data_IF_329166627499
#
_entry.id   IF_329166627499
#
_cell.length_a   1.000
_cell.length_b   1.000
_cell.length_c   1.000
_cell.angle_alpha   90.00
_cell.angle_beta   90.00
_cell.angle_gamma   90.00
#
_symmetry.space_group_name_H-M   'P 1'
#
loop_
_entity.id
_entity.type
_entity.pdbx_description
1 polymer ?
#
# COMPACT_ATOMS: atom_id res chain seq x y z
N UNK A 1 1.54 -28.72 5.26
CA UNK A 1 2.80 -28.70 4.51
C UNK A 1 3.57 -27.67 5.71
N UNK A 2 2.94 -27.39 6.64
CA UNK A 2 4.23 -26.67 8.23
C UNK A 2 4.96 -27.81 9.23
N UNK A 3 4.55 -29.06 8.96
CA UNK A 3 4.76 -30.04 10.20
C UNK A 3 6.59 -31.03 9.18
N UNK A 4 6.63 -30.46 7.90
CA UNK A 4 7.88 -31.29 7.15
C UNK A 4 9.17 -30.76 7.30
N UNK A 5 9.61 -29.58 7.77
CA UNK A 5 10.97 -28.92 8.16
C UNK A 5 11.80 -29.53 9.24
N UNK A 6 11.08 -29.92 10.45
CA UNK A 6 11.88 -30.37 11.77
C UNK A 6 12.07 -32.01 11.81
N UNK A 7 11.80 -32.91 10.95
CA UNK A 7 12.09 -34.66 11.09
C UNK A 7 11.80 -35.13 9.75
N UNK A 8 12.60 -34.84 9.02
CA UNK A 8 13.07 -35.04 7.22
C UNK A 8 13.95 -36.86 7.57
N UNK A 9 14.13 -37.25 8.47
CA UNK A 9 14.98 -38.76 8.69
C UNK A 9 13.85 -40.06 9.24
N UNK A 10 12.84 -39.73 9.51
CA UNK A 10 12.10 -40.85 10.44
C UNK A 10 10.78 -41.64 9.58
N UNK A 11 10.61 -40.58 8.09
CA UNK A 11 9.44 -41.36 7.48
C UNK A 11 9.84 -41.59 6.32
N UNK A 12 9.32 -42.45 5.48
CA UNK A 12 10.03 -42.64 3.50
C UNK A 12 8.54 -42.50 3.36
N UNK A 13 7.44 -42.44 3.62
CA UNK A 13 5.53 -42.31 3.37
C UNK A 13 5.34 -41.62 4.01
N UNK A 14 4.39 -40.62 3.21
CA UNK A 14 3.71 -39.93 3.75
C UNK A 14 2.23 -39.70 3.44
N UNK A 15 1.01 -39.51 4.41
CA UNK A 15 -0.39 -39.92 3.93
C UNK A 15 -1.02 -39.03 2.69
N UNK A 16 -1.98 -39.37 2.26
CA UNK A 16 -2.00 -38.08 1.56
C UNK A 16 -3.19 -37.58 2.23
N UNK A 17 -3.65 -35.80 1.50
CA UNK A 17 -4.90 -35.69 2.43
C UNK A 17 -6.29 -35.75 2.94
N UNK A 18 -6.89 -36.90 1.76
CA UNK A 18 -7.94 -37.46 1.81
C UNK A 18 -7.79 -38.75 3.06
N UNK A 19 -6.46 -39.08 3.62
CA UNK A 19 -6.80 -40.34 4.08
C UNK A 19 -6.34 -39.96 5.36
N UNK A 20 -5.52 -38.30 5.54
CA UNK A 20 -5.15 -37.89 7.01
C UNK A 20 -5.89 -37.04 7.44
N UNK A 21 -6.79 -36.34 6.69
CA UNK A 21 -8.07 -35.56 7.37
C UNK A 21 -8.71 -36.41 7.85
N UNK A 22 -9.74 -36.77 8.20
CA UNK A 22 -10.86 -37.71 8.97
C UNK A 22 -9.90 -38.36 9.88
N UNK A 23 -8.94 -38.68 9.73
CA UNK A 23 -8.05 -39.60 11.27
C UNK A 23 -7.66 -38.38 12.05
N UNK A 24 -7.40 -37.47 11.38
CA UNK A 24 -6.83 -36.10 12.70
C UNK A 24 -8.06 -35.37 13.04
N UNK A 25 -9.03 -35.05 11.91
CA UNK A 25 -10.11 -34.37 12.71
C UNK A 25 -10.70 -35.07 13.76
N UNK A 26 -11.04 -36.85 13.71
CA UNK A 26 -11.77 -37.35 14.97
C UNK A 26 -10.35 -37.32 15.85
N UNK A 27 -9.02 -37.51 15.76
CA UNK A 27 -7.88 -37.28 17.15
C UNK A 27 -8.36 -36.44 17.69
N UNK A 28 -8.44 -34.83 17.01
CA UNK A 28 -8.34 -34.13 17.54
C UNK A 28 -9.97 -33.08 18.10
N UNK A 29 -10.80 -33.86 18.18
CA UNK A 29 -12.25 -33.88 18.79
C UNK A 29 -12.84 -33.11 17.98
N UNK A 30 -12.82 -32.39 16.75
CA UNK A 30 -13.21 -31.93 15.51
C UNK A 30 -14.98 -31.98 15.96
N UNK A 31 -15.54 -31.02 16.36
CA UNK A 31 -17.57 -31.94 15.78
C UNK A 31 -17.71 -30.70 15.09
N UNK A 32 -17.32 -30.04 14.10
CA UNK A 32 -17.95 -29.30 12.93
C UNK A 32 -16.33 -29.13 12.28
N UNK A 33 -16.63 -29.85 10.98
CA UNK A 33 -15.80 -29.52 10.12
C UNK A 33 -15.92 -28.80 8.78
N UNK A 34 -15.47 -27.61 8.86
CA UNK A 34 -16.09 -26.65 7.60
C UNK A 34 -15.12 -26.56 6.56
N UNK A 35 -15.74 -26.39 5.49
CA UNK A 35 -14.51 -26.60 4.54
C UNK A 35 -14.93 -26.07 3.21
N UNK A 36 -14.00 -25.59 2.68
CA UNK A 36 -14.84 -24.91 1.06
C UNK A 36 -15.35 -26.01 0.47
N UNK A 37 -16.97 -25.00 -0.74
CA UNK A 37 -17.40 -26.19 -1.83
C UNK A 37 -16.14 -26.72 -2.48
N UNK A 38 -15.56 -26.64 -3.14
CA UNK A 38 -14.23 -27.37 -3.80
C UNK A 38 -14.13 -28.97 -3.31
N UNK A 39 -14.76 -28.96 -1.91
CA UNK A 39 -14.37 -30.62 -1.19
C UNK A 39 -15.58 -31.54 -1.64
N UNK A 40 -17.21 -30.86 -1.98
CA UNK A 40 -18.26 -31.29 -1.77
C UNK A 40 -18.11 -32.42 -2.26
N UNK A 41 -17.53 -33.00 -3.52
CA UNK A 41 -17.53 -34.43 -4.16
C UNK A 41 -16.68 -35.48 -2.70
N UNK A 42 -16.10 -34.56 -2.50
CA UNK A 42 -15.00 -35.64 -1.36
C UNK A 42 -15.56 -36.06 0.01
N UNK A 43 -17.07 -35.52 -0.07
CA UNK A 43 -17.49 -36.06 1.25
C UNK A 43 -18.04 -37.30 1.62
N UNK A 44 -17.99 -38.14 0.79
CA UNK A 44 -18.16 -39.35 0.41
C UNK A 44 -16.97 -40.26 0.72
N UNK A 45 -15.69 -39.84 0.55
CA UNK A 45 -14.68 -40.56 0.81
C UNK A 45 -14.07 -40.34 1.96
N UNK A 46 -14.48 -38.92 2.41
CA UNK A 46 -14.08 -38.71 4.26
C UNK A 46 -14.37 -39.89 4.65
N UNK A 47 -15.89 -39.30 4.61
CA UNK A 47 -17.23 -40.53 5.61
C UNK A 47 -16.32 -41.98 5.82
N UNK A 48 -16.27 -42.53 4.35
CA UNK A 48 -16.00 -43.95 3.88
C UNK A 48 -14.25 -43.96 4.78
N UNK A 49 -13.65 -43.28 4.66
CA UNK A 49 -12.53 -43.40 5.00
C UNK A 49 -12.20 -42.85 6.63
N UNK A 50 -13.41 -42.38 7.44
CA UNK A 50 -13.60 -42.62 8.43
C UNK A 50 -14.15 -43.93 9.11
N UNK A 51 -15.06 -44.26 8.46
CA UNK A 51 -15.37 -45.31 8.80
C UNK A 51 -14.59 -47.07 8.38
N UNK A 52 -13.76 -46.45 8.30
CA UNK A 52 -12.55 -47.83 8.46
C UNK A 52 -11.48 -47.43 9.17
N UNK A 53 -11.23 -46.19 9.12
CA UNK A 53 -10.12 -45.79 10.18
C UNK A 53 -10.44 -45.59 11.38
N UNK A 54 -11.20 -45.03 11.95
CA UNK A 54 -11.97 -44.01 13.16
C UNK A 54 -12.59 -45.00 13.68
N UNK A 55 -13.55 -45.82 13.03
CA UNK A 55 -15.10 -46.34 13.65
C UNK A 55 -14.76 -47.60 14.93
N UNK A 56 -15.12 -46.73 16.01
CA UNK A 56 -15.13 -48.42 17.50
C UNK A 56 -13.46 -47.73 17.76
N UNK A 57 -12.74 -47.30 17.14
CA UNK A 57 -11.36 -46.76 17.86
C UNK A 57 -11.67 -45.99 19.05
N UNK A 58 -10.67 -45.71 19.97
CA UNK A 58 -10.13 -44.67 20.83
C UNK A 58 -9.07 -43.51 20.97
N UNK A 59 -9.69 -42.64 21.31
CA UNK A 59 -8.22 -41.85 21.78
C UNK A 59 -7.18 -42.31 22.86
N UNK A 60 -6.21 -41.47 23.16
CA UNK A 60 -5.54 -41.58 24.52
C UNK A 60 -5.99 -41.71 25.86
N UNK A 61 -7.37 -41.00 25.89
CA UNK A 61 -8.09 -41.01 27.26
C UNK A 61 -9.15 -42.05 27.06
N UNK A 62 -9.39 -42.62 26.34
CA UNK A 62 -10.27 -43.68 26.35
C UNK A 62 -11.68 -43.49 25.94
N UNK A 63 -11.87 -42.30 25.23
CA UNK A 63 -12.91 -41.77 24.68
C UNK A 63 -13.22 -42.78 23.08
N UNK A 64 -14.11 -42.46 23.04
CA UNK A 64 -14.35 -43.17 21.23
C UNK A 64 -14.17 -41.97 19.74
N UNK A 65 -13.67 -42.24 18.97
CA UNK A 65 -13.50 -41.16 17.78
C UNK A 65 -15.18 -41.28 17.19
N UNK A 66 -15.38 -39.95 17.22
CA UNK A 66 -16.30 -39.37 16.63
C UNK A 66 -16.30 -38.69 15.11
N UNK A 67 -17.12 -38.98 14.46
CA UNK A 67 -16.90 -38.88 12.91
C UNK A 67 -17.56 -36.91 12.87
N UNK A 68 -16.74 -36.16 12.61
CA UNK A 68 -17.30 -34.66 12.70
C UNK A 68 -18.20 -34.18 11.66
N UNK A 69 -19.34 -33.57 11.94
CA UNK A 69 -20.40 -33.23 11.07
C UNK A 69 -19.29 -32.39 10.10
N UNK A 70 -19.82 -32.17 8.92
CA UNK A 70 -19.33 -31.85 7.03
C UNK A 70 -20.33 -30.89 7.35
N UNK A 71 -19.40 -29.56 7.04
CA UNK A 71 -20.34 -28.30 6.90
C UNK A 71 -19.22 -27.38 5.57
N UNK A 72 -19.97 -27.55 4.20
CA UNK A 72 -19.50 -26.59 3.44
C UNK A 72 -19.92 -25.30 2.98
N UNK A 73 -18.94 -24.58 2.95
CA UNK A 73 -18.96 -23.27 2.53
C UNK A 73 -18.62 -22.60 1.46
N UNK A 74 -19.14 -21.60 0.55
CA UNK A 74 -18.55 -21.06 -0.49
C UNK A 74 -17.31 -20.02 -0.68
N UNK A 75 -16.14 -20.43 -1.38
CA UNK A 75 -15.13 -19.56 -1.14
C UNK A 75 -15.06 -17.84 -1.54
N UNK A 76 -14.64 -17.31 -0.69
CA UNK A 76 -15.02 -15.70 -0.86
C UNK A 76 -13.87 -15.34 -2.51
N UNK A 77 -14.53 -14.67 -3.57
CA UNK A 77 -14.22 -14.61 -4.40
C UNK A 77 -13.75 -12.51 -4.94
N UNK A 78 -12.97 -11.97 -5.27
CA UNK A 78 -13.01 -10.64 -5.61
C UNK A 78 -12.90 -10.24 -7.12
N UNK A 79 -13.63 -9.21 -7.50
CA UNK A 79 -13.84 -8.84 -9.22
C UNK A 79 -11.75 -8.15 -9.25
N UNK A 80 -11.38 -8.48 -10.26
CA UNK A 80 -9.62 -7.77 -10.77
C UNK A 80 -8.79 -8.26 -9.13
N UNK A 81 -8.76 -9.39 -9.19
CA UNK A 81 -8.21 -9.91 -7.92
C UNK A 81 -7.85 -11.18 -7.65
N UNK A 82 -6.82 -11.73 -8.13
CA UNK A 82 -6.16 -13.18 -7.93
C UNK A 82 -5.69 -13.20 -6.98
N UNK A 83 -6.38 -14.87 -6.66
CA UNK A 83 -6.31 -15.50 -5.42
C UNK A 83 -5.15 -16.95 -5.36
N UNK A 84 -4.75 -16.91 -6.78
CA UNK A 84 -4.11 -17.95 -7.35
C UNK A 84 -2.88 -18.04 -6.26
N UNK A 85 -2.36 -18.73 -5.66
CA UNK A 85 -0.73 -18.97 -5.41
C UNK A 85 0.24 -19.53 -6.59
N UNK A 86 -0.46 -19.90 -7.77
CA UNK A 86 0.64 -20.07 -8.81
C UNK A 86 0.49 -18.82 -9.70
N UNK A 87 -0.33 -18.14 -9.89
CA UNK A 87 -0.17 -17.10 -10.68
C UNK A 87 0.25 -15.57 -9.72
N UNK A 88 -0.02 -15.55 -8.55
CA UNK A 88 0.93 -14.61 -7.17
C UNK A 88 2.08 -14.85 -7.82
N UNK A 89 2.46 -15.88 -7.26
CA UNK A 89 3.85 -16.32 -7.55
C UNK A 89 4.72 -15.98 -8.71
N UNK A 90 4.04 -16.02 -9.53
CA UNK A 90 4.34 -15.68 -11.44
C UNK A 90 4.93 -14.45 -11.20
N UNK A 91 4.25 -13.81 -10.61
CA UNK A 91 4.22 -12.13 -10.48
C UNK A 91 5.43 -11.95 -9.91
N UNK A 92 5.76 -12.31 -8.53
CA UNK A 92 6.50 -12.33 -8.02
C UNK A 92 8.15 -12.67 -8.69
N UNK A 93 7.99 -13.99 -9.30
CA UNK A 93 9.16 -14.27 -10.04
C UNK A 93 9.68 -13.38 -11.38
N UNK A 94 8.62 -12.91 -11.96
CA UNK A 94 8.97 -11.89 -12.75
C UNK A 94 9.03 -10.91 -12.78
N UNK A 95 8.92 -10.74 -11.04
CA UNK A 95 9.91 -9.10 -10.27
C UNK A 95 8.68 -7.98 -10.94
N UNK A 96 7.62 -8.02 -10.88
CA UNK A 96 5.85 -7.21 -11.07
C UNK A 96 5.68 -6.86 -10.02
N UNK A 97 6.08 -7.35 -8.55
CA UNK A 97 5.33 -7.44 -7.43
C UNK A 97 7.18 -7.63 -6.80
N UNK A 98 7.19 -6.97 -5.25
CA UNK A 98 8.35 -6.65 -5.05
C UNK A 98 8.46 -7.98 -4.13
N UNK A 99 7.12 -8.60 -3.81
CA UNK A 99 7.58 -9.81 -2.34
C UNK A 99 6.00 -9.76 -1.97
N UNK A 100 5.98 -11.21 -1.03
CA UNK A 100 4.74 -11.76 -0.41
C UNK A 100 3.90 -10.66 -0.10
N UNK A 101 4.80 -9.39 0.58
CA UNK A 101 4.19 -8.20 1.61
C UNK A 101 3.50 -7.06 0.45
N UNK A 102 4.05 -6.96 -1.14
CA UNK A 102 3.47 -6.20 -1.48
C UNK A 102 2.19 -5.72 -1.49
N UNK A 103 2.05 -4.44 -1.41
CA UNK A 103 0.83 -3.62 -1.05
C UNK A 103 -0.23 -3.98 -1.96
N UNK A 104 0.39 -4.60 -3.22
CA UNK A 104 -0.93 -4.54 -4.20
C UNK A 104 -1.31 -6.05 -3.90
N UNK A 105 -1.22 -6.97 -3.62
CA UNK A 105 -0.95 -8.22 -3.26
C UNK A 105 -2.26 -8.28 -2.49
N UNK A 106 -3.21 -9.42 -2.64
CA UNK A 106 -4.30 -9.61 -1.42
C UNK A 106 -4.10 -10.56 -0.40
N UNK A 107 -2.35 -10.98 -0.14
CA UNK A 107 -2.65 -11.26 0.93
C UNK A 107 -2.51 -10.61 2.43
N UNK A 108 -2.86 -11.08 3.44
CA UNK A 108 -2.69 -10.75 4.52
C UNK A 108 -1.80 -9.39 4.83
N UNK A 109 -0.61 -9.53 4.60
CA UNK A 109 0.64 -8.98 4.52
C UNK A 109 0.46 -7.69 3.95
N UNK A 110 0.52 -7.89 2.36
CA UNK A 110 0.12 -6.46 1.67
C UNK A 110 -1.04 -5.54 2.07
N UNK A 111 -2.28 -6.45 2.14
CA UNK A 111 -3.22 -5.42 2.37
C UNK A 111 -3.43 -4.64 3.47
N UNK A 112 -2.73 -5.45 4.92
CA UNK A 112 -2.55 -4.48 5.65
C UNK A 112 -1.12 -3.55 6.26
N UNK A 113 -0.27 -4.22 4.89
CA UNK A 113 0.40 -2.84 4.68
C UNK A 113 0.37 -1.43 3.62
N UNK A 114 -0.88 -1.23 2.92
CA UNK A 114 -1.50 -0.79 2.14
C UNK A 114 -2.31 0.15 3.21
N UNK A 115 -2.78 -0.55 4.38
CA UNK A 115 -3.15 0.21 5.19
C UNK A 115 -4.92 -0.36 5.73
N UNK A 116 -5.38 -1.53 5.35
CA UNK A 116 -6.39 -2.45 5.85
C UNK A 116 -6.00 -2.44 7.43
N UNK A 117 -7.04 -2.24 8.32
CA UNK A 117 -7.20 -2.49 9.71
C UNK A 117 -7.79 -3.85 9.79
N UNK A 118 -7.05 -4.78 10.52
CA UNK A 118 -7.52 -6.32 11.16
C UNK A 118 -9.37 -5.84 11.90
N UNK A 119 -9.71 -5.34 12.50
CA UNK A 119 -11.20 -4.78 12.83
C UNK A 119 -11.89 -4.72 12.20
N UNK A 120 -11.42 -3.84 10.72
CA UNK A 120 -12.20 -3.95 9.32
C UNK A 120 -12.37 -4.98 8.61
N UNK A 121 -11.57 -6.30 8.63
CA UNK A 121 -11.27 -7.14 8.08
C UNK A 121 -11.45 -8.38 8.49
N UNK A 122 -12.14 -8.00 10.30
CA UNK A 122 -12.69 -9.06 10.83
C UNK A 122 -14.55 -8.52 10.79
N UNK A 123 -14.60 -7.43 11.14
CA UNK A 123 -16.39 -6.54 10.51
C UNK A 123 -16.89 -7.05 9.06
N UNK A 124 -16.13 -7.05 8.29
CA UNK A 124 -16.23 -7.24 6.89
C UNK A 124 -16.47 -9.46 7.02
N UNK A 125 -15.64 -9.93 7.05
CA UNK A 125 -15.48 -11.36 6.93
C UNK A 125 -16.98 -11.83 8.33
N UNK A 126 -17.44 -11.54 9.15
CA UNK A 126 -18.66 -11.10 10.23
C UNK A 126 -19.90 -10.92 9.34
N UNK A 127 -20.02 -9.91 8.09
CA UNK A 127 -20.75 -9.32 7.45
C UNK A 127 -21.01 -10.46 6.34
N UNK A 128 -20.03 -11.04 6.20
CA UNK A 128 -20.30 -12.25 5.40
C UNK A 128 -20.86 -13.36 5.83
N UNK A 129 -22.24 -13.63 5.44
CA UNK A 129 -22.65 -15.27 5.56
C UNK A 129 -21.99 -16.23 4.99
N UNK A 130 -21.89 -17.59 6.19
CA UNK A 130 -21.63 -18.64 5.36
C UNK A 130 -22.54 -19.47 4.54
N UNK A 131 -22.10 -19.09 3.20
CA UNK A 131 -23.79 -19.57 1.92
C UNK A 131 -22.38 -20.72 1.27
N UNK A 132 -23.70 -21.66 0.80
CA UNK A 132 -22.89 -22.15 -0.64
C UNK A 132 -22.75 -21.77 -2.14
N UNK A 133 -23.50 -20.42 -2.21
CA UNK A 133 -23.12 -19.65 -3.41
C UNK A 133 -21.92 -18.78 -3.04
N UNK A 134 -21.61 -18.85 -4.90
CA UNK A 134 -20.25 -18.70 -5.00
C UNK A 134 -20.58 -17.21 -5.18
N UNK A 135 -19.97 -16.31 -4.35
CA UNK A 135 -20.08 -14.71 -4.25
C UNK A 135 -19.06 -14.31 -4.56
N UNK A 136 -18.95 -13.37 -5.66
CA UNK A 136 -17.95 -12.27 -6.41
C UNK A 136 -18.56 -11.31 -6.16
N UNK A 137 -17.37 -10.61 -5.01
CA UNK A 137 -17.76 -8.97 -4.45
C UNK A 137 -16.42 -8.21 -4.98
N UNK A 138 -16.82 -7.15 -4.74
CA UNK A 138 -15.92 -5.87 -5.50
C UNK A 138 -15.33 -5.47 -4.07
N UNK A 139 -13.93 -5.20 -4.16
CA UNK A 139 -12.77 -5.23 -3.76
C UNK A 139 -13.44 -3.79 -2.61
N UNK A 140 -13.97 -2.69 -2.66
CA UNK A 140 -14.38 -1.57 -2.52
C UNK A 140 -15.17 -1.63 -1.64
N UNK A 141 -15.91 -2.67 -1.21
CA UNK A 141 -16.53 -2.62 -0.20
C UNK A 141 -15.97 -3.08 1.33
N UNK A 142 -14.82 -4.03 1.01
CA UNK A 142 -13.52 -4.16 2.50
C UNK A 142 -13.29 -3.17 2.71
N UNK A 143 -12.40 -2.10 1.50
CA UNK A 143 -12.16 -0.99 2.26
C UNK A 143 -13.25 0.32 2.86
N UNK A 144 -14.43 -0.18 2.32
CA UNK A 144 -15.68 0.90 2.86
C UNK A 144 -15.90 0.38 4.27
N UNK A 145 -15.18 -0.41 4.57
CA UNK A 145 -15.26 -0.74 6.04
C UNK A 145 -14.52 -0.39 7.19
N UNK A 146 -13.09 -1.03 5.87
CA UNK A 146 -11.90 0.23 6.16
C UNK A 146 -11.66 1.77 6.84
N UNK A 147 -12.36 2.24 6.00
CA UNK A 147 -12.89 3.70 6.07
C UNK A 147 -13.50 4.47 7.82
N UNK A 148 -14.67 3.13 8.01
CA UNK A 148 -14.99 3.30 8.86
C UNK A 148 -14.25 3.31 10.46
N UNK A 149 -13.32 2.73 10.38
CA UNK A 149 -12.18 2.32 11.52
C UNK A 149 -11.22 3.67 11.41
N UNK A 150 -10.65 3.85 9.88
CA UNK A 150 -9.47 4.30 9.91
C UNK A 150 -10.11 6.09 10.06
N UNK A 151 -11.15 6.27 9.75
CA UNK A 151 -11.38 7.74 9.48
C UNK A 151 -11.30 8.57 10.78
N UNK A 152 -12.24 7.83 12.09
CA UNK A 152 -12.06 8.61 13.71
C UNK A 152 -10.68 8.66 14.48
N UNK A 153 -9.74 8.07 13.71
CA UNK A 153 -8.33 7.94 14.58
C UNK A 153 -7.16 8.63 13.15
N UNK A 154 -7.49 8.56 11.76
CA UNK A 154 -6.85 9.44 11.07
C UNK A 154 -6.49 10.81 11.28
N UNK A 155 -5.72 11.32 11.67
CA UNK A 155 -4.98 12.71 12.22
C UNK A 155 -5.22 13.40 10.91
N UNK A 156 -5.39 14.59 10.61
CA UNK A 156 -5.92 15.37 9.08
C UNK A 156 -4.48 16.43 9.43
N UNK A 157 -3.68 16.45 8.35
CA UNK A 157 -2.65 17.09 8.14
C UNK A 157 -2.93 17.72 7.17
N UNK A 158 -1.87 18.82 6.11
CA UNK A 158 -1.86 19.04 5.35
C UNK A 158 -0.55 19.30 4.24
N UNK A 159 -1.09 19.24 2.99
CA UNK A 159 0.11 18.97 2.05
C UNK A 159 -0.37 19.53 0.87
N UNK A 160 1.12 20.03 -0.10
CA UNK A 160 0.60 20.83 -1.07
C UNK A 160 1.54 20.05 -2.28
N UNK A 161 1.06 20.03 -3.68
CA UNK A 161 2.07 19.05 -4.87
C UNK A 161 3.87 19.70 -4.73
N UNK A 162 4.37 19.10 -4.74
CA UNK A 162 5.82 19.23 -5.43
C UNK A 162 5.88 20.18 -6.27
N UNK A 163 5.56 19.89 -7.53
CA UNK A 163 5.80 20.47 -8.89
C UNK A 163 4.78 21.65 -8.83
N UNK A 164 3.84 21.62 -8.74
CA UNK A 164 2.32 22.43 -9.02
C UNK A 164 1.76 22.99 -8.07
N UNK A 165 2.57 24.08 -7.55
CA UNK A 165 2.52 25.13 -5.89
C UNK A 165 2.49 26.13 -6.23
N UNK A 166 1.66 26.71 -5.70
CA UNK A 166 2.03 28.58 -6.10
C UNK A 166 2.38 29.19 -4.67
N UNK A 167 2.95 30.24 -4.99
CA UNK A 167 3.75 31.06 -3.64
C UNK A 167 2.39 31.99 -3.12
N UNK A 168 1.97 31.95 -2.15
CA UNK A 168 1.29 32.98 -1.50
C UNK A 168 1.99 33.67 -0.35
N UNK A 169 1.69 35.49 -1.13
CA UNK A 169 2.11 36.16 0.16
C UNK A 169 1.76 36.53 0.88
N UNK A 170 1.39 36.65 2.03
CA UNK A 170 0.53 36.83 3.46
C UNK A 170 1.21 38.53 3.69
N UNK A 171 0.64 39.48 3.38
CA UNK A 171 1.28 40.56 4.24
C UNK A 171 0.27 40.64 5.75
N UNK A 172 0.55 41.66 6.49
CA UNK A 172 0.15 41.93 7.39
C UNK A 172 0.10 40.77 8.74
N UNK A 173 0.69 39.28 8.44
CA UNK A 173 1.46 38.41 9.30
C UNK A 173 1.85 38.09 10.50
N UNK A 174 1.33 38.25 11.74
CA UNK A 174 2.40 38.41 12.82
C UNK A 174 2.30 36.73 13.78
N UNK A 175 1.60 35.70 12.79
CA UNK A 175 1.45 34.65 14.01
C UNK A 175 2.62 33.72 13.57
N UNK A 176 3.53 33.30 14.46
CA UNK A 176 4.80 32.46 14.14
C UNK A 176 3.83 30.96 13.80
N UNK A 177 2.91 30.51 14.17
CA UNK A 177 2.13 29.60 14.80
C UNK A 177 0.26 29.52 15.23
N UNK A 178 -0.21 28.27 14.67
CA UNK A 178 -1.37 28.45 15.28
C UNK A 178 -1.83 27.28 15.55
N UNK A 179 -2.23 26.61 16.91
CA UNK A 179 -2.54 25.06 17.57
C UNK A 179 -4.10 25.17 16.84
N UNK A 180 -4.41 23.72 16.22
CA UNK A 180 -5.92 23.02 15.68
C UNK A 180 -5.50 21.80 16.12
N UNK A 181 -7.08 21.58 16.46
CA UNK A 181 -7.15 20.26 16.76
C UNK A 181 -6.64 19.36 15.61
N UNK A 182 -5.97 18.16 16.02
CA UNK A 182 -5.69 16.96 14.99
C UNK A 182 -6.74 16.19 14.09
N UNK A 183 -8.05 15.96 14.78
CA UNK A 183 -9.15 15.47 14.32
C UNK A 183 -10.18 16.81 14.53
N UNK A 184 -11.04 17.00 13.59
CA UNK A 184 -11.94 17.78 13.93
C UNK A 184 -13.11 17.28 14.59
N UNK A 185 -13.39 16.24 14.70
CA UNK A 185 -14.66 15.33 15.57
C UNK A 185 -14.07 14.76 16.75
N UNK A 186 -13.09 14.74 16.66
CA UNK A 186 -12.42 14.22 17.79
C UNK A 186 -11.14 14.35 18.46
N UNK A 187 -11.35 15.06 19.20
CA UNK A 187 -10.75 16.01 20.40
C UNK A 187 -9.87 15.02 21.36
N UNK A 188 -9.73 13.57 21.32
CA UNK A 188 -9.20 12.76 22.34
C UNK A 188 -7.75 12.54 21.15
N UNK A 189 -7.90 13.19 20.24
CA UNK A 189 -6.42 13.17 19.18
C UNK A 189 -5.64 14.04 19.48
N UNK A 190 -5.84 15.14 20.57
CA UNK A 190 -5.35 16.07 20.16
C UNK A 190 -4.87 17.53 19.69
N UNK A 191 -4.25 18.01 20.02
CA UNK A 191 -3.97 19.09 18.67
C UNK A 191 -2.54 19.12 18.37
N UNK A 192 -2.38 19.96 16.78
CA UNK A 192 -1.30 19.95 16.05
C UNK A 192 -0.65 20.99 16.08
N UNK A 193 0.46 21.94 15.71
CA UNK A 193 1.13 23.50 15.39
C UNK A 193 0.97 23.36 14.10
N UNK A 194 0.50 24.41 13.51
CA UNK A 194 0.28 24.49 12.21
C UNK A 194 1.66 26.05 12.34
N UNK A 195 2.63 25.84 11.54
CA UNK A 195 3.62 26.73 11.10
C UNK A 195 3.11 27.78 10.30
N UNK A 196 2.92 28.88 10.33
CA UNK A 196 2.67 30.25 9.53
C UNK A 196 3.67 30.99 9.77
N UNK A 197 4.13 31.53 7.79
CA UNK A 197 4.89 32.74 7.86
C UNK A 197 4.23 33.42 6.92
N UNK A 198 5.17 34.63 6.55
CA UNK A 198 4.75 35.18 5.41
C UNK A 198 4.57 34.76 4.21
N UNK A 199 5.19 33.99 4.20
CA UNK A 199 5.12 32.62 2.75
C UNK A 199 4.55 31.58 2.66
N UNK A 200 3.54 30.92 2.26
CA UNK A 200 3.29 29.76 2.04
C UNK A 200 3.19 29.35 0.26
N UNK A 201 2.91 28.02 0.72
CA UNK A 201 2.80 27.49 -0.48
C UNK A 201 1.26 27.12 -0.85
N UNK A 202 0.25 26.97 -2.06
CA UNK A 202 -0.83 26.49 -1.79
C UNK A 202 -0.56 25.18 -3.34
N UNK A 203 -1.68 24.67 -3.65
CA UNK A 203 -2.06 23.63 -4.67
C UNK A 203 -2.20 24.39 -5.64
N UNK A 204 -1.69 24.16 -7.23
CA UNK A 204 -1.98 25.33 -8.12
C UNK A 204 -3.75 25.01 -9.11
N UNK A 205 -4.12 23.72 -8.51
CA UNK A 205 -5.55 23.63 -8.75
C UNK A 205 -6.03 24.26 -7.73
N UNK A 206 -5.78 24.59 -6.48
CA UNK A 206 -6.86 25.77 -5.27
C UNK A 206 -6.46 26.94 -5.83
N UNK A 207 -5.35 27.13 -6.46
CA UNK A 207 -5.02 28.84 -6.91
C UNK A 207 -5.66 29.03 -8.00
N UNK A 208 -5.67 27.87 -8.97
CA UNK A 208 -6.67 28.09 -10.00
C UNK A 208 -8.21 28.51 -9.98
N UNK A 209 -8.95 27.80 -9.48
CA UNK A 209 -10.10 27.76 -8.57
C UNK A 209 -10.17 28.83 -7.81
N UNK A 210 -9.32 29.57 -6.62
CA UNK A 210 -9.55 31.20 -6.73
C UNK A 210 -9.20 32.15 -8.07
N UNK A 211 -8.39 32.48 -8.48
CA UNK A 211 -8.47 33.14 -10.13
C UNK A 211 -9.98 32.78 -10.78
N UNK A 212 -10.40 32.18 -11.01
CA UNK A 212 -12.05 31.98 -11.68
C UNK A 212 -13.09 32.26 -10.37
N UNK A 213 -12.90 32.91 -9.59
CA UNK A 213 -13.51 32.84 -8.34
C UNK A 213 -13.42 34.58 -8.25
N UNK A 214 -12.17 34.87 -8.96
CA UNK A 214 -11.74 36.28 -8.17
C UNK A 214 -11.93 37.14 -9.96
N UNK A 215 -12.17 36.30 -10.96
CA UNK A 215 -12.74 36.81 -12.28
C UNK A 215 -14.04 37.07 -11.93
N UNK A 216 -14.70 36.50 -11.23
CA UNK A 216 -16.20 36.63 -11.16
C UNK A 216 -16.58 37.46 -9.94
N UNK A 217 -15.47 38.04 -9.19
CA UNK A 217 -15.46 39.08 -8.74
C UNK A 217 -15.21 38.48 -7.05
N UNK A 218 -15.13 37.51 -6.81
CA UNK A 218 -15.14 37.07 -5.90
C UNK A 218 -13.22 37.34 -4.76
N UNK A 219 -12.93 38.61 -4.20
CA UNK A 219 -11.65 39.17 -3.75
C UNK A 219 -10.71 37.95 -2.60
N UNK A 220 -11.91 37.28 -2.26
CA UNK A 220 -11.59 36.58 -0.75
C UNK A 220 -11.30 35.23 -0.59
N UNK A 221 -10.53 34.78 -0.17
CA UNK A 221 -10.47 33.11 -0.32
C UNK A 221 -10.13 32.36 1.62
N UNK A 222 -10.15 31.28 1.50
CA UNK A 222 -9.76 31.14 2.88
C UNK A 222 -8.21 29.93 3.05
N UNK A 223 -7.22 29.69 3.95
CA UNK A 223 -6.37 29.59 3.91
C UNK A 223 -6.84 28.54 4.61
N UNK A 224 -6.50 26.73 4.85
CA UNK A 224 -7.33 25.84 5.59
C UNK A 224 -7.02 26.25 7.22
N UNK A 225 -7.77 26.06 8.38
CA UNK A 225 -7.30 26.40 9.39
C UNK A 225 -6.65 28.06 9.98
N UNK A 226 -6.63 28.99 9.30
CA UNK A 226 -5.85 29.94 8.94
C UNK A 226 -7.07 31.09 9.25
N UNK A 227 -7.82 30.93 8.48
CA UNK A 227 -8.86 32.05 8.27
C UNK A 227 -8.74 32.74 6.75
N UNK A 228 -9.89 33.65 6.58
CA UNK A 228 -9.85 34.36 5.21
C UNK A 228 -9.02 35.51 5.00
N UNK A 229 -8.68 35.29 4.02
CA UNK A 229 -7.56 36.07 2.95
C UNK A 229 -8.29 37.17 2.19
N UNK A 230 -7.64 38.18 1.79
CA UNK A 230 -8.13 39.36 1.16
C UNK A 230 -6.92 39.27 -0.34
N UNK A 231 -7.35 39.05 -1.18
CA UNK A 231 -6.45 39.35 -2.87
C UNK A 231 -5.96 40.47 -2.86
N UNK A 232 -4.38 41.11 -2.85
CA UNK A 232 -4.58 42.17 -3.23
C UNK A 232 -3.93 42.52 -4.96
N UNK A 233 -3.62 41.19 -5.19
CA UNK A 233 -2.93 41.04 -6.71
C UNK A 233 -2.39 39.43 -6.30
N UNK A 234 -3.05 39.56 -7.41
CA UNK A 234 -3.01 37.48 -8.81
C UNK A 234 -2.18 38.10 -9.79
N UNK A 235 -1.20 37.42 -9.77
CA UNK A 235 -0.17 37.14 -11.15
C UNK A 235 0.02 35.31 -11.82
N UNK A 236 -0.52 36.00 -12.53
CA UNK A 236 -0.87 34.81 -13.90
C UNK A 236 -0.16 34.97 -15.06
N UNK A 237 0.71 33.22 -15.65
CA UNK A 237 1.26 33.42 -16.73
C UNK A 237 0.95 32.06 -17.99
N UNK A 238 0.62 32.00 -19.09
CA UNK A 238 0.68 30.74 -19.60
C UNK A 238 -0.68 29.59 -18.92
N UNK A 239 -1.75 30.75 -18.61
CA UNK A 239 -3.26 30.03 -18.00
C UNK A 239 -2.73 29.19 -16.49
N UNK A 240 -1.02 29.40 -15.98
CA UNK A 240 -0.79 29.30 -14.60
C UNK A 240 -0.59 30.36 -13.48
N UNK A 241 -1.38 29.95 -12.57
CA UNK A 241 -1.07 31.30 -11.57
C UNK A 241 0.51 31.06 -10.90
N UNK A 242 0.95 32.28 -10.73
CA UNK A 242 1.99 31.91 -10.49
C UNK A 242 2.33 32.23 -8.86
N UNK A 243 1.87 33.04 -8.50
CA UNK A 243 2.04 34.71 -7.39
C UNK A 243 0.12 34.61 -7.06
N UNK A 244 0.06 34.94 -5.72
CA UNK A 244 -0.97 35.40 -5.16
C UNK A 244 -0.11 36.26 -3.44
N UNK A 245 -0.57 37.68 -3.83
CA UNK A 245 -0.38 38.61 -2.74
C UNK A 245 -1.79 38.82 -2.11
N UNK A 246 -1.57 38.79 -0.54
CA UNK A 246 -2.64 38.57 0.10
C UNK A 246 -2.60 39.58 1.60
N UNK A 247 -4.09 40.10 1.80
CA UNK A 247 -4.51 40.37 2.90
C UNK A 247 -5.04 39.69 4.30
N UNK A 248 -4.43 39.54 5.42
CA UNK A 248 -5.02 38.50 6.27
C UNK A 248 -6.05 39.07 7.15
N UNK A 249 -7.22 39.02 7.43
CA UNK A 249 -8.45 39.05 7.79
C UNK A 249 -8.98 38.42 9.17
N UNK A 250 -8.15 38.45 9.71
CA UNK A 250 -8.41 37.72 11.28
C UNK A 250 -9.64 37.85 11.69
N UNK A 251 -10.82 38.96 11.63
CA UNK A 251 -11.66 39.67 12.52
C UNK A 251 -12.37 38.66 11.23
N UNK A 252 -12.75 38.34 10.23
CA UNK A 252 -13.67 38.08 9.31
C UNK A 252 -13.94 36.81 9.29
N UNK A 253 -14.92 36.25 9.89
CA UNK A 253 -15.47 34.96 10.39
C UNK A 253 -16.08 34.69 9.10
N UNK A 254 -16.51 35.03 8.16
CA UNK A 254 -17.51 34.78 6.72
C UNK A 254 -16.84 33.26 6.02
N UNK A 255 -16.97 32.23 6.51
CA UNK A 255 -16.72 31.39 5.93
C UNK A 255 -17.66 30.64 4.52
N UNK A 256 -18.45 31.01 4.63
CA UNK A 256 -19.23 30.86 3.83
C UNK A 256 -19.06 31.36 2.06
N UNK A 257 -19.44 30.45 1.15
CA UNK A 257 -19.39 30.75 -0.51
C UNK A 257 -17.69 31.82 -1.08
N UNK A 258 -16.74 31.19 -0.26
CA UNK A 258 -15.02 30.52 -0.54
C UNK A 258 -14.48 29.79 -0.80
N UNK A 259 -13.51 29.79 -2.08
CA UNK A 259 -12.66 28.86 -2.06
C UNK A 259 -12.19 28.41 -0.98
N UNK A 260 -11.61 27.23 -1.13
CA UNK A 260 -10.85 27.10 0.73
C UNK A 260 -9.34 26.13 -0.24
N UNK A 261 -8.24 26.79 0.38
CA UNK A 261 -7.12 26.21 -0.03
C UNK A 261 -6.60 25.58 1.21
N UNK A 262 -5.83 24.41 0.47
CA UNK A 262 -4.86 24.13 1.31
C UNK A 262 -3.42 23.95 1.28
N UNK A 263 -2.61 24.37 2.42
CA UNK A 263 -1.67 24.84 2.49
C UNK A 263 -0.24 24.48 3.10
N UNK A 264 1.11 24.92 2.98
CA UNK A 264 1.98 24.53 3.57
C UNK A 264 2.69 26.37 4.17
N UNK A 265 3.77 26.00 5.06
CA UNK A 265 4.22 26.95 4.90
C UNK A 265 5.58 26.77 3.83
N UNK A 266 6.18 28.33 3.51
CA UNK A 266 7.60 28.13 3.13
C UNK A 266 8.43 28.38 3.71
N UNK A 267 9.25 26.99 4.51
CA UNK A 267 10.43 27.25 5.08
C UNK A 267 11.18 25.27 5.11
N UNK A 268 12.17 25.04 5.99
CA UNK A 268 13.02 24.31 6.08
C UNK A 268 12.50 23.25 6.88
N UNK A 269 11.26 23.57 7.52
CA UNK A 269 10.85 22.70 8.34
C UNK A 269 9.84 21.25 7.95
N UNK A 270 9.66 22.48 7.07
CA UNK A 270 8.66 21.14 5.85
C UNK A 270 8.55 19.54 5.75
N UNK A 271 7.97 19.18 5.54
CA UNK A 271 8.22 17.40 5.24
C UNK A 271 8.22 17.29 3.80
N UNK A 272 9.08 16.69 3.55
CA UNK A 272 9.37 16.13 1.81
C UNK A 272 8.52 14.65 1.76
N UNK A 273 7.14 14.64 1.29
CA UNK A 273 6.80 13.20 0.93
C UNK A 273 6.50 12.56 -0.16
N UNK A 274 6.24 11.31 -0.36
CA UNK A 274 6.25 10.50 -1.80
C UNK A 274 5.17 9.83 -1.01
N UNK A 275 3.95 10.54 -1.93
CA UNK A 275 2.27 9.82 -1.98
C UNK A 275 2.64 8.55 -2.92
N UNK A 276 2.07 7.25 -2.37
CA UNK A 276 2.11 6.26 -3.23
C UNK A 276 0.60 5.74 -3.84
N UNK A 277 0.26 5.66 -4.69
CA UNK A 277 -1.41 5.14 -5.15
C UNK A 277 -0.98 4.33 -5.76
N UNK A 278 -1.63 3.41 -6.00
CA UNK A 278 -1.83 1.86 -5.94
C UNK A 278 -3.38 1.45 -6.81
N UNK A 279 -3.05 0.77 -8.06
CA UNK A 279 -4.05 0.13 -8.78
C UNK A 279 -4.16 -1.48 -9.26
N UNK A 280 -5.32 -1.84 -9.37
CA UNK A 280 -5.16 -3.15 -9.50
C UNK A 280 -4.22 -3.94 -10.50
N UNK A 281 -3.17 -4.83 -9.97
CA UNK A 281 -2.72 -6.28 -10.87
C UNK A 281 -3.00 -6.63 -11.54
N UNK A 282 -5.07 -6.67 -12.34
CA UNK A 282 -5.83 -7.24 -12.93
C UNK A 282 -6.63 -6.73 -13.62
N UNK A 283 -7.56 -6.46 -14.93
CA UNK A 283 -8.51 -5.96 -15.43
C UNK A 283 -9.67 -7.07 -14.67
N UNK A 284 -11.02 -6.79 -14.98
CA UNK A 284 -11.66 -7.68 -15.02
C UNK A 284 -11.93 -9.19 -15.22
N UNK A 285 -11.56 -9.27 -16.58
CA UNK A 285 -11.38 -10.56 -17.15
C UNK A 285 -9.92 -10.97 -16.53
N UNK A 286 -9.18 -10.92 -15.57
CA UNK A 286 -7.96 -11.65 -15.35
C UNK A 286 -6.61 -10.95 -15.84
N UNK A 287 -6.49 -10.18 -17.07
CA UNK A 287 -4.97 -9.83 -17.66
C UNK A 287 -4.18 -8.80 -16.62
N UNK A 288 -2.97 -9.06 -16.80
CA UNK A 288 -2.21 -8.53 -16.06
C UNK A 288 -1.87 -6.76 -16.41
N UNK A 289 -1.93 -5.65 -15.11
CA UNK A 289 -1.85 -4.51 -15.58
C UNK A 289 -0.41 -3.97 -15.44
N UNK A 290 0.46 -3.29 -16.22
CA UNK A 290 1.97 -2.93 -16.23
C UNK A 290 1.56 -2.06 -15.00
N UNK A 291 1.03 -0.67 -15.39
CA UNK A 291 1.65 0.23 -14.67
C UNK A 291 0.25 0.56 -13.36
N UNK A 292 0.75 0.09 -12.45
CA UNK A 292 0.00 0.19 -11.11
C UNK A 292 0.49 0.35 -9.56
N UNK A 293 1.72 1.31 -10.20
CA UNK A 293 2.62 2.15 -8.98
C UNK A 293 2.65 3.79 -9.52
N UNK A 294 1.98 4.18 -8.87
CA UNK A 294 1.66 5.57 -9.27
C UNK A 294 2.40 6.38 -8.11
N UNK A 295 3.56 7.19 -8.31
CA UNK A 295 4.19 8.32 -7.39
C UNK A 295 4.13 9.95 -7.88
N UNK A 296 3.33 10.55 -6.42
CA UNK A 296 3.63 12.08 -6.80
C UNK A 296 4.30 12.41 -5.83
N UNK A 297 5.57 13.31 -5.61
CA UNK A 297 6.32 14.33 -4.76
C UNK A 297 5.77 14.94 -3.78
N UNK A 298 5.26 15.59 -3.12
CA UNK A 298 4.31 16.48 -2.21
C UNK A 298 4.99 16.99 -0.86
N UNK A 299 5.13 18.16 -0.64
CA UNK A 299 5.35 18.64 0.79
C UNK A 299 4.46 18.48 1.37
N UNK A 300 4.98 18.50 2.84
CA UNK A 300 3.50 18.10 3.91
C UNK A 300 4.14 19.66 4.93
N UNK A 301 2.86 19.60 5.93
CA UNK A 301 3.47 20.05 7.08
C UNK A 301 4.34 19.78 8.06
N UNK A 302 4.91 20.40 9.15
CA UNK A 302 6.18 20.08 9.75
C UNK A 302 5.85 18.87 10.71
N UNK A 303 4.38 19.15 11.63
CA UNK A 303 4.05 17.91 11.88
C UNK A 303 4.43 16.56 11.26
N UNK A 304 4.25 16.31 10.14
CA UNK A 304 4.72 14.77 9.58
C UNK A 304 5.65 14.52 9.82
N UNK A 305 6.54 15.11 10.22
CA UNK A 305 7.96 14.58 10.46
C UNK A 305 7.88 13.54 11.80
N UNK A 306 6.83 13.99 12.44
CA UNK A 306 6.49 13.11 14.35
C UNK A 306 5.95 11.60 13.79
N UNK A 307 5.63 11.72 12.45
CA UNK A 307 4.92 10.23 12.30
C UNK A 307 5.73 9.15 12.10
N UNK A 308 5.48 7.72 12.71
CA UNK A 308 6.27 6.52 12.51
C UNK A 308 5.62 5.57 11.35
N UNK A 309 6.33 4.31 11.19
CA UNK A 309 5.86 3.60 10.03
C UNK A 309 4.58 2.92 10.97
N UNK A 310 3.45 3.10 9.72
CA UNK A 310 2.41 2.09 10.67
C UNK A 310 1.26 3.25 10.75
N UNK A 311 1.70 4.30 10.80
CA UNK A 311 0.54 5.63 11.51
C UNK A 311 -0.20 5.63 9.96
N UNK A 312 -1.68 6.29 10.43
CA UNK A 312 -2.39 6.37 9.16
C UNK A 312 -2.81 7.97 9.42
N UNK A 313 -2.78 8.18 8.33
CA UNK A 313 -3.27 10.01 8.17
C UNK A 313 -4.05 10.38 7.05
N UNK A 314 -4.92 11.44 7.28
CA UNK A 314 -5.90 12.16 6.15
C UNK A 314 -5.19 12.93 5.80
N UNK A 315 -4.41 12.78 4.71
CA UNK A 315 -4.22 14.35 3.49
C UNK A 315 -5.37 14.96 3.23
N UNK A 316 -5.83 16.31 3.96
CA UNK A 316 -7.10 17.16 3.53
C UNK A 316 -6.96 17.29 1.97
N UNK A 317 -8.58 16.92 1.39
CA UNK A 317 -8.47 17.08 0.04
C UNK A 317 -7.66 15.77 -0.77
N UNK A 318 -6.70 15.19 -0.41
CA UNK A 318 -5.95 14.08 -0.71
C UNK A 318 -6.19 12.75 -0.19
N UNK A 319 -7.00 12.45 0.24
CA UNK A 319 -7.07 11.31 0.89
C UNK A 319 -6.84 10.45 2.35
N UNK A 320 -6.57 9.05 2.80
CA UNK A 320 -6.15 8.57 3.45
C UNK A 320 -4.84 7.72 2.99
N UNK A 321 -4.18 8.17 3.84
CA UNK A 321 -2.57 7.75 4.14
C UNK A 321 -1.90 6.55 4.85
N UNK A 322 -1.04 5.52 4.76
CA UNK A 322 -0.14 4.60 5.79
C UNK A 322 1.39 5.58 5.33
N UNK A 323 1.72 5.63 6.72
CA UNK A 323 3.59 5.59 6.42
C UNK A 323 4.00 4.60 6.35
N UNK A 324 4.60 4.22 5.15
CA UNK A 324 5.40 2.96 5.36
C UNK A 324 6.81 3.33 5.18
N UNK A 325 6.87 4.16 4.79
CA UNK A 325 8.52 5.00 5.67
C UNK A 325 8.46 6.41 5.96
N UNK A 326 8.86 6.32 7.31
CA UNK A 326 8.99 8.00 8.12
C UNK A 326 9.82 9.06 7.05
N UNK A 327 9.59 9.79 7.92
CA UNK A 327 11.00 11.28 7.48
C UNK A 327 11.69 11.03 7.97
N UNK A 328 13.25 11.28 7.79
CA UNK A 328 14.49 11.41 8.40
C UNK A 328 14.78 12.75 8.15
N UNK A 329 14.36 14.06 7.82
CA UNK A 329 14.50 15.29 7.79
C UNK A 329 15.42 15.41 6.42
N UNK A 330 15.57 14.77 5.40
CA UNK A 330 16.15 15.14 4.19
C UNK A 330 15.25 15.14 2.56
N UNK A 331 15.25 16.08 2.02
CA UNK A 331 14.68 15.97 0.82
C UNK A 331 14.85 15.15 0.03
N UNK A 332 16.16 14.26 -0.36
CA UNK A 332 16.41 13.43 -1.29
C UNK A 332 15.73 12.22 -0.23
N UNK A 333 15.53 11.81 1.13
CA UNK A 333 14.81 11.26 0.88
C UNK A 333 13.40 11.15 2.08
N UNK A 334 12.63 11.39 1.00
CA UNK A 334 11.36 11.81 1.52
C UNK A 334 10.58 10.35 2.50
N UNK A 335 9.69 11.01 3.37
CA UNK A 335 8.73 9.83 3.59
C UNK A 335 8.28 9.37 2.69
N UNK A 336 7.58 8.00 2.64
CA UNK A 336 6.46 6.76 1.85
C UNK A 336 5.51 6.72 2.70
N UNK A 337 4.73 7.47 1.78
CA UNK A 337 2.70 7.14 1.90
C UNK A 337 2.66 6.53 0.94
N UNK A 338 1.55 5.22 1.50
CA UNK A 338 0.62 4.58 0.92
C UNK A 338 -0.88 4.89 0.81
N UNK A 339 -1.58 5.02 -0.26
CA UNK A 339 -3.02 5.42 -0.36
C UNK A 339 -3.62 4.13 0.78
N UNK A 340 -4.53 4.80 1.20
CA UNK A 340 -5.98 3.71 1.53
C UNK A 340 -7.01 4.14 1.34
N UNK A 341 -7.35 3.14 0.55
CA UNK A 341 -8.79 3.75 -0.43
C UNK A 341 -9.99 3.52 0.77
N UNK A 342 -10.86 4.31 0.21
CA UNK A 342 -12.02 4.25 1.29
C UNK A 342 -13.06 4.13 0.93
N UNK A 343 -13.06 2.88 -0.27
CA UNK A 343 -14.40 2.29 -0.82
C UNK A 343 -14.90 3.03 -1.64
N UNK A 344 -14.61 4.03 -2.08
CA UNK A 344 -15.35 4.76 -3.40
C UNK A 344 -14.83 4.21 -4.86
N UNK A 345 -15.62 4.43 -5.67
CA UNK A 345 -15.06 4.79 -7.29
C UNK A 345 -14.32 5.58 -7.72
N UNK A 346 -15.09 6.96 -7.15
CA UNK A 346 -14.53 8.66 -7.77
C UNK A 346 -13.37 8.55 -6.59
N UNK A 347 -12.40 9.72 -6.74
CA UNK A 347 -11.24 9.90 -5.79
C UNK A 347 -11.60 10.87 -5.15
N UNK A 348 -11.47 11.08 -4.03
CA UNK A 348 -11.86 11.68 -2.56
C UNK A 348 -12.56 13.62 -2.78
N UNK A 349 -11.38 13.76 -3.88
CA UNK A 349 -11.72 15.45 -4.17
C UNK A 349 -11.06 15.63 -5.42
N UNK A 350 -11.76 16.48 -6.48
CA UNK A 350 -11.47 16.76 -7.24
C UNK A 350 -10.27 17.20 -7.46
N UNK A 351 -9.37 17.77 -5.98
CA UNK A 351 -8.05 17.32 -6.46
C UNK A 351 -6.97 16.40 -6.34
N UNK A 352 -7.63 15.65 -5.19
CA UNK A 352 -6.84 14.32 -5.66
C UNK A 352 -6.72 13.61 -7.44
N UNK A 353 -8.10 13.70 -8.17
CA UNK A 353 -8.12 13.82 -9.14
C UNK A 353 -7.44 14.38 -10.31
N UNK A 354 -7.26 15.89 -10.10
CA UNK A 354 -6.66 17.02 -11.11
C UNK A 354 -4.54 16.04 -10.49
N UNK A 355 -4.33 15.19 -9.77
CA UNK A 355 -2.60 15.66 -9.21
C UNK A 355 -2.53 14.99 -10.13
N UNK A 356 -1.04 15.11 -10.49
CA UNK A 356 0.10 14.75 -11.82
C UNK A 356 0.53 13.39 -10.62
N UNK A 357 0.75 12.35 -11.61
CA UNK A 357 0.85 11.00 -11.06
C UNK A 357 2.16 10.43 -11.81
N UNK A 358 3.09 10.25 -11.38
CA UNK A 358 3.76 9.85 -12.17
C UNK A 358 4.26 8.03 -11.91
N UNK A 359 4.05 7.53 -13.25
CA UNK A 359 4.15 6.33 -13.49
C UNK A 359 5.74 5.47 -12.73
N UNK A 360 5.53 4.96 -11.66
CA UNK A 360 6.89 4.19 -11.09
C UNK A 360 7.23 2.67 -11.75
N UNK A 361 7.41 2.45 -13.41
CA UNK A 361 8.31 1.47 -13.48
C UNK A 361 9.80 1.23 -12.77
N UNK A 362 9.29 0.78 -11.75
CA UNK A 362 10.50 0.31 -11.10
C UNK A 362 11.20 -1.17 -11.39
N UNK A 363 11.46 -1.32 -12.37
CA UNK A 363 12.30 -2.15 -12.56
C UNK A 363 12.79 -2.73 -11.54
N UNK A 364 12.20 -3.86 -10.94
CA UNK A 364 13.27 -4.86 -10.08
C UNK A 364 14.30 -5.37 -11.85
N UNK A 365 15.12 -5.04 -12.28
CA UNK A 365 16.23 -5.35 -12.20
C UNK A 365 16.55 -5.60 -11.13
N UNK A 366 16.39 -7.15 -10.56
CA UNK A 366 17.47 -7.78 -10.24
C UNK A 366 18.48 -7.72 -11.44
N UNK A 367 19.09 -6.56 -11.64
CA UNK A 367 20.44 -6.48 -12.42
C UNK A 367 21.14 -7.96 -12.15
N UNK A 368 21.45 -8.63 -13.18
CA UNK A 368 22.65 -9.53 -13.04
C UNK A 368 23.12 -8.60 -13.82
N UNK A 369 23.79 -7.09 -12.95
CA UNK A 369 25.22 -6.64 -13.23
C UNK A 369 26.35 -7.94 -13.15
N UNK A 370 25.95 -8.51 -13.87
CA UNK A 370 27.82 -8.81 -14.42
C UNK A 370 28.13 -7.22 -14.89
N UNK A 371 28.17 -6.48 -13.97
CA UNK A 371 29.37 -5.61 -14.47
C UNK A 371 30.83 -6.06 -14.85
N UNK A 372 31.06 -6.44 -15.93
CA UNK A 372 32.28 -7.14 -16.37
C UNK A 372 32.69 -5.29 -16.59
N UNK A 373 33.51 -5.24 -15.50
CA UNK A 373 34.92 -4.05 -15.89
C UNK A 373 35.98 -5.05 -16.35
N UNK A 374 36.19 -5.27 -17.84
CA UNK A 374 37.29 -5.52 -17.99
C UNK A 374 38.80 -4.30 -17.63
N UNK A 375 39.45 -4.86 -16.95
CA UNK A 375 40.25 -4.36 -16.91
C UNK A 375 41.62 -5.50 -17.41
N UNK A 376 42.25 -4.93 -19.30
CA UNK A 376 43.32 -5.16 -19.66
C UNK A 376 44.31 -4.66 -18.59
N UNK A 377 45.05 -6.13 -18.31
CA UNK A 377 46.70 -6.19 -18.37
C UNK A 377 46.72 -7.17 -17.16
N UNK A 378 47.38 -8.39 -17.77
CA UNK A 378 47.90 -9.45 -16.84
C UNK A 378 46.25 -10.62 -17.32
N UNK A 379 47.34 -11.73 -17.45
CA UNK A 379 46.37 -13.04 -17.80
C UNK A 379 46.38 -13.83 -16.47
N UNK A 380 45.68 -13.22 -15.39
CA UNK A 380 44.94 -14.12 -14.02
C UNK A 380 43.57 -13.92 -13.81
N UNK A 381 42.88 -14.66 -13.86
CA UNK A 381 41.83 -14.56 -13.45
C UNK A 381 41.48 -15.04 -11.89
N UNK A 382 40.73 -14.34 -11.09
CA UNK A 382 40.35 -14.28 -9.54
C UNK A 382 39.42 -14.49 -9.53
N UNK A 383 38.88 -15.94 -9.06
CA UNK A 383 37.18 -16.46 -8.44
C UNK A 383 36.87 -16.17 -6.92
N UNK A 384 36.40 -15.11 -6.42
CA UNK A 384 36.20 -14.70 -4.82
C UNK A 384 34.82 -14.67 -4.73
N UNK A 385 34.27 -15.89 -4.04
CA UNK A 385 32.94 -16.49 -3.37
C UNK A 385 32.71 -15.63 -2.32
N UNK A 386 31.86 -15.03 -2.01
CA UNK A 386 31.59 -14.71 -0.53
C UNK A 386 30.15 -15.45 0.12
N UNK A 387 29.95 -16.13 0.70
CA UNK A 387 29.05 -16.40 1.34
C UNK A 387 28.99 -16.68 3.11
N UNK A 388 28.14 -15.82 3.32
CA UNK A 388 27.96 -15.23 4.89
C UNK A 388 28.75 -15.27 6.01
N UNK A 389 29.93 -15.84 6.32
CA UNK A 389 30.94 -16.06 7.11
C UNK A 389 32.20 -16.45 6.75
N UNK A 390 32.77 -16.58 5.80
CA UNK A 390 33.65 -17.22 4.98
C UNK A 390 34.14 -16.99 3.37
N UNK A 391 35.63 -16.77 3.41
CA UNK A 391 35.86 -16.16 1.87
C UNK A 391 36.68 -17.62 1.14
N UNK A 392 36.22 -17.74 0.10
CA UNK A 392 36.99 -18.95 -0.75
C UNK A 392 37.67 -18.37 -2.01
N UNK A 393 39.10 -18.59 -2.02
CA UNK A 393 40.07 -18.60 -3.42
C UNK A 393 39.75 -19.60 -4.31
N UNK A 394 39.44 -19.95 -5.61
CA UNK A 394 40.16 -20.54 -6.70
C UNK A 394 40.45 -20.07 -7.79
N UNK A 395 41.69 -20.94 -7.75
CA UNK A 395 42.99 -20.41 -8.52
C UNK A 395 42.33 -21.34 -10.20
N UNK A 396 42.72 -21.33 -11.10
CA UNK A 396 42.44 -21.61 -12.16
C UNK A 396 43.67 -21.11 -13.58
N UNK A 397 43.95 -21.83 -14.15
CA UNK A 397 45.44 -21.72 -15.32
C UNK A 397 44.94 -22.19 -16.15
N UNK A 398 44.76 -21.43 -17.23
CA UNK A 398 44.39 -21.94 -19.05
C UNK A 398 45.66 -21.80 -19.44
N UNK A 399 45.75 -22.91 -20.11
CA UNK A 399 46.62 -23.19 -20.96
C UNK A 399 46.26 -23.37 -22.45
N UNK A 400 46.38 -22.11 -23.62
CA UNK A 400 45.86 -22.38 -24.93
C UNK A 400 46.75 -22.83 -25.77
N UNK A 401 46.26 -23.43 -26.35
CA UNK A 401 46.54 -23.33 -27.71
C UNK A 401 45.91 -23.35 -29.34
N UNK A 402 45.69 -22.64 -30.04
CA UNK A 402 44.89 -22.52 -31.51
C UNK A 402 43.97 -22.92 -32.17
N UNK A 403 43.52 -22.24 -32.90
CA UNK A 403 42.73 -22.47 -34.22
C UNK A 403 43.77 -22.74 -35.25
N UNK A 404 43.04 -23.43 -36.12
CA UNK A 404 43.63 -23.11 -37.58
C UNK A 404 41.78 -23.96 -38.63
N UNK A 405 41.72 -23.45 -39.42
CA UNK A 405 41.12 -23.08 -40.86
C UNK A 405 40.96 -24.64 -41.42
N UNK A 406 39.59 -25.12 -42.03
CA UNK A 406 38.99 -25.47 -43.07
C UNK A 406 39.72 -26.64 -43.78
N UNK A 407 39.08 -27.34 -44.97
CA UNK A 407 37.61 -28.37 -44.87
C UNK A 407 37.89 -29.16 -45.80
N UNK A 408 36.48 -30.05 -45.50
CA UNK A 408 35.96 -31.19 -46.75
C UNK A 408 36.11 -32.41 -46.39
N UNK A 409 34.71 -33.04 -46.59
CA UNK A 409 34.67 -34.69 -47.17
C UNK A 409 35.10 -35.60 -46.66
N UNK A 410 34.65 -36.67 -45.95
CA UNK A 410 33.74 -37.98 -46.11
C UNK A 410 32.57 -38.16 -44.90
#
# INVERSE_FOLDING_TARGET
MLYQKKKRKRFNVYPTYDFSCPIVDSLEGVTHAFRSKEYNERSDQYLKMWSICCKGEKRSDGSLLECPILYQFSRQEFTRVELSKRKLSALIDQGKVKGWDDPRLPTIQGIVRRGLQLDALRAFVRDQAMTQRDNKQEWDKLWSYNKKVVDPIAGRYLCVSAEKRVTVEIKNMNLDGLSVPLHPQNPSRGIKVLHVGKVVWIEQFDAQLIREEHEKGQNQFILMNLGVVQIDRLVSSNDQVEKIIVTYLPDNKQYKQKPIATWVPHNHHTAWVKLVELDYLFTADGKPIEQTWLETLAIAEPSVSLLSRGDIVQFVKRGFFRVDKPYFGRKEDPAVLIFVPDGKSKAMSALSEATNKFIVTRFCNVVLSKKFTFYDELNMFFLVLFHKHSIFMLWFKLSGNQINTSPSTS
#
